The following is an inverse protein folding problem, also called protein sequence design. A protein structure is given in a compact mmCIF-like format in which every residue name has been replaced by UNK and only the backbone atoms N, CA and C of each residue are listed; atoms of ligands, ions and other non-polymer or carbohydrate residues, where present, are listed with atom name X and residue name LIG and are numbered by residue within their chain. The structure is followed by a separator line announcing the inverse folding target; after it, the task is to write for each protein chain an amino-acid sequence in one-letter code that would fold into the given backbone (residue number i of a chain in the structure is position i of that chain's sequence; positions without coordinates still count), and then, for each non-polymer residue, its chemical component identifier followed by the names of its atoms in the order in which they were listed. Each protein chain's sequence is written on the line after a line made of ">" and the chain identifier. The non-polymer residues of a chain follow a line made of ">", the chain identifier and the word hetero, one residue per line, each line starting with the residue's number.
data_IF_249837586526
#
_entry.id   IF_249837586526
#
_cell.length_a   1.000
_cell.length_b   1.000
_cell.length_c   1.000
_cell.angle_alpha   90.00
_cell.angle_beta   90.00
_cell.angle_gamma   90.00
#
_symmetry.space_group_name_H-M   'P 1'
#
loop_
_entity.id
_entity.type
_entity.pdbx_description
1 polymer ?
#
# COMPACT_ATOMS: atom_id res chain seq x y z
N UNK A 1 1.20 14.15 20.16
CA UNK A 1 1.10 14.56 18.37
C UNK A 1 2.53 15.19 17.79
N UNK A 2 3.40 15.67 18.21
CA UNK A 2 3.87 16.29 17.22
C UNK A 2 4.87 15.64 16.23
N UNK A 3 4.84 13.98 16.57
CA UNK A 3 5.92 13.51 16.14
C UNK A 3 5.12 13.05 14.65
N UNK A 4 6.10 13.42 13.26
CA UNK A 4 5.66 12.81 11.55
C UNK A 4 5.25 11.29 11.76
N UNK A 5 5.74 9.99 12.30
CA UNK A 5 5.63 8.72 12.31
C UNK A 5 5.25 7.85 13.31
N UNK A 6 3.83 8.37 13.64
CA UNK A 6 2.98 8.09 14.68
C UNK A 6 3.05 6.87 15.19
N UNK A 7 3.14 5.67 13.96
CA UNK A 7 2.99 4.29 13.77
C UNK A 7 4.64 3.49 14.49
N UNK A 8 5.66 4.14 14.21
CA UNK A 8 6.63 4.10 14.84
C UNK A 8 7.33 4.30 16.18
N UNK A 9 6.39 5.36 16.78
CA UNK A 9 6.58 6.19 17.45
C UNK A 9 6.06 4.70 19.15
N UNK A 10 6.92 4.94 20.60
CA UNK A 10 6.78 4.36 21.04
C UNK A 10 5.09 4.66 21.78
N UNK A 11 4.63 3.79 22.33
CA UNK A 11 3.48 3.86 22.79
C UNK A 11 3.61 3.86 24.89
N UNK A 12 2.76 4.57 25.09
CA UNK A 12 2.89 4.73 26.85
C UNK A 12 2.80 3.57 26.98
N UNK A 13 3.58 3.72 28.56
CA UNK A 13 4.39 2.24 29.42
C UNK A 13 2.62 1.18 29.18
N UNK A 14 1.62 1.98 29.10
CA UNK A 14 0.20 0.97 30.14
C UNK A 14 -0.51 0.10 28.62
N UNK A 15 0.13 0.35 27.07
CA UNK A 15 -0.16 0.21 26.39
C UNK A 15 0.57 -0.13 24.94
N UNK A 16 2.37 -0.74 26.02
CA UNK A 16 3.59 -1.18 25.57
C UNK A 16 3.32 -2.75 25.21
N UNK A 17 1.85 -3.94 25.85
CA UNK A 17 2.47 -5.01 25.47
C UNK A 17 0.66 -5.37 24.80
N UNK A 18 0.29 -3.91 23.60
CA UNK A 18 -0.72 -4.51 22.63
C UNK A 18 -0.13 -5.35 21.65
N UNK A 19 -1.21 -6.44 21.15
CA UNK A 19 -0.83 -6.92 20.39
C UNK A 19 -0.87 -6.18 18.63
N UNK A 20 -0.23 -6.42 17.96
CA UNK A 20 -0.05 -5.56 16.52
C UNK A 20 -1.16 -5.12 16.28
N UNK A 21 -2.24 -5.66 15.85
CA UNK A 21 -3.33 -5.35 15.49
C UNK A 21 -4.30 -4.24 16.57
N UNK A 22 -4.25 -4.60 17.55
CA UNK A 22 -5.05 -3.63 18.42
C UNK A 22 -4.07 -2.39 18.23
N UNK A 23 -3.05 -2.31 17.96
CA UNK A 23 -2.05 -1.15 17.71
C UNK A 23 -2.59 0.05 16.87
N UNK A 24 -2.81 -1.30 15.41
CA UNK A 24 -3.87 -0.24 14.43
C UNK A 24 -4.94 0.15 14.87
N UNK A 25 -5.72 -0.70 15.31
CA UNK A 25 -7.21 -0.08 16.35
C UNK A 25 -6.59 1.56 16.28
N UNK A 26 -5.64 1.59 17.67
CA UNK A 26 -5.60 2.45 18.14
C UNK A 26 -5.07 3.60 17.07
N UNK A 27 -4.45 3.12 16.25
CA UNK A 27 -3.91 4.21 15.33
C UNK A 27 -4.88 4.91 14.60
N UNK A 28 -6.13 3.59 14.33
CA UNK A 28 -7.11 4.34 13.73
C UNK A 28 -7.80 5.44 14.31
N UNK A 29 -8.45 5.42 15.58
CA UNK A 29 -9.03 6.43 16.47
C UNK A 29 -8.39 7.65 16.80
N UNK A 30 -6.87 7.16 16.80
CA UNK A 30 -5.71 8.32 17.01
C UNK A 30 -5.73 9.49 15.67
N UNK A 31 -5.20 8.65 14.95
CA UNK A 31 -4.44 9.15 13.78
C UNK A 31 -4.77 8.74 12.37
N UNK A 32 -5.74 8.42 11.63
CA UNK A 32 -6.34 7.71 10.51
C UNK A 32 -5.22 7.96 8.84
N UNK A 33 -4.90 9.31 9.31
CA UNK A 33 -4.07 9.76 8.10
C UNK A 33 -2.92 8.80 7.64
N UNK A 34 -2.30 7.91 8.50
CA UNK A 34 -1.56 7.36 8.83
C UNK A 34 -1.30 5.84 8.88
N UNK A 35 -2.79 5.31 8.55
CA UNK A 35 -3.26 3.95 8.69
C UNK A 35 -2.64 3.30 7.96
N UNK A 36 -2.65 3.92 6.41
CA UNK A 36 -2.10 3.69 5.12
C UNK A 36 -0.75 3.10 5.23
N UNK A 37 0.53 3.32 5.94
CA UNK A 37 1.78 2.90 6.00
C UNK A 37 1.93 2.12 7.13
N UNK A 38 0.80 2.04 8.12
CA UNK A 38 1.38 1.30 9.42
C UNK A 38 0.24 -0.20 8.96
N UNK A 39 -0.82 -0.04 7.81
CA UNK A 39 -1.19 -1.61 7.19
C UNK A 39 -0.35 -2.26 6.25
N UNK A 40 0.37 -1.07 5.41
CA UNK A 40 1.23 -1.82 4.64
C UNK A 40 2.46 -2.66 5.47
N UNK A 41 2.58 -1.98 6.39
CA UNK A 41 3.96 -2.37 6.89
C UNK A 41 3.34 -3.91 7.25
N UNK A 42 2.17 -3.66 8.61
CA UNK A 42 1.50 -5.15 8.91
C UNK A 42 1.25 -5.96 8.13
N UNK A 43 1.07 -5.80 6.65
CA UNK A 43 0.86 -6.86 5.92
C UNK A 43 2.34 -7.24 5.28
N UNK A 44 3.33 -6.80 5.22
CA UNK A 44 4.68 -6.79 5.02
C UNK A 44 5.22 -8.01 5.79
N UNK A 45 4.71 -7.81 7.49
CA UNK A 45 5.25 -8.67 8.44
C UNK A 45 4.44 -9.77 8.27
N UNK A 46 3.11 -9.87 8.52
CA UNK A 46 2.21 -11.28 8.57
C UNK A 46 2.25 -12.03 7.36
N UNK A 47 2.41 -11.31 6.03
CA UNK A 47 2.11 -11.98 4.09
C UNK A 47 3.09 -12.12 3.58
N UNK A 48 3.96 -10.96 4.03
CA UNK A 48 5.03 -10.91 2.88
C UNK A 48 4.97 -9.47 1.89
N UNK A 49 5.89 -8.91 1.27
CA UNK A 49 6.08 -8.18 0.35
C UNK A 49 5.36 -8.32 -0.97
N UNK A 50 5.51 -8.97 -1.26
CA UNK A 50 4.89 -9.42 -2.43
C UNK A 50 3.53 -9.19 -2.55
N UNK A 51 2.65 -9.19 -1.31
CA UNK A 51 1.60 -8.32 -1.17
C UNK A 51 1.28 -7.25 -1.48
N UNK A 52 2.61 -6.27 -1.18
CA UNK A 52 2.40 -4.88 -0.51
C UNK A 52 2.77 -4.31 -2.22
N UNK A 53 3.71 -4.87 -2.52
CA UNK A 53 4.39 -4.59 -3.74
C UNK A 53 4.07 -5.24 -5.10
N UNK A 54 3.19 -4.60 -5.69
CA UNK A 54 2.71 -5.31 -7.19
C UNK A 54 3.96 -6.08 -8.17
N UNK A 55 4.08 -6.97 -8.33
CA UNK A 55 4.94 -7.48 -9.30
C UNK A 55 4.19 -7.12 -10.93
N UNK A 56 5.38 -6.75 -11.59
CA UNK A 56 5.34 -6.35 -12.82
C UNK A 56 4.18 -6.91 -13.62
N UNK A 57 3.52 -6.37 -14.10
CA UNK A 57 2.28 -6.86 -14.90
C UNK A 57 3.33 -7.67 -16.33
N UNK A 58 2.77 -9.16 -16.58
CA UNK A 58 3.31 -9.72 -17.80
C UNK A 58 2.53 -10.28 -18.91
N UNK A 59 2.62 -9.29 -20.12
CA UNK A 59 1.57 -10.13 -20.87
C UNK A 59 1.90 -11.46 -21.77
N UNK A 60 2.70 -11.70 -21.50
CA UNK A 60 2.46 -13.06 -22.45
C UNK A 60 2.31 -14.59 -21.20
N UNK A 61 2.41 -14.38 -20.44
CA UNK A 61 1.60 -15.13 -19.28
C UNK A 61 -0.19 -14.69 -19.42
N UNK A 62 -0.13 -13.38 -19.02
CA UNK A 62 -2.01 -13.26 -19.55
C UNK A 62 -1.93 -13.59 -20.42
N UNK A 63 -1.39 -13.70 -21.62
CA UNK A 63 -2.11 -14.05 -22.88
C UNK A 63 -2.44 -15.44 -23.04
N UNK A 64 -1.53 -16.15 -22.25
CA UNK A 64 -1.43 -17.69 -22.57
C UNK A 64 -2.92 -18.37 -20.97
N UNK A 65 -2.53 -17.38 -20.29
CA UNK A 65 -4.14 -18.08 -19.52
C UNK A 65 -5.54 -17.56 -20.22
N UNK A 66 -4.76 -17.13 -20.90
CA UNK A 66 -6.45 -16.18 -21.62
C UNK A 66 -7.41 -17.29 -22.96
N UNK A 67 -8.09 -17.58 -22.68
CA UNK A 67 -9.06 -18.21 -23.82
C UNK A 67 -10.39 -17.56 -24.45
N UNK A 68 -10.36 -17.84 -25.70
CA UNK A 68 -11.79 -17.03 -26.76
C UNK A 68 -12.89 -16.94 -25.76
N UNK A 69 -12.85 -17.42 -24.81
CA UNK A 69 -14.87 -17.32 -23.70
C UNK A 69 -14.45 -16.17 -22.82
N UNK A 70 -13.12 -15.29 -22.72
CA UNK A 70 -12.75 -14.73 -21.34
C UNK A 70 -12.24 -13.98 -22.18
N UNK A 71 -12.51 -12.04 -22.21
CA UNK A 71 -12.51 -11.13 -22.39
C UNK A 71 -10.91 -10.57 -22.01
N UNK A 72 -9.86 -9.86 -22.14
CA UNK A 72 -9.53 -9.35 -21.30
C UNK A 72 -9.46 -7.94 -21.67
N UNK A 73 -9.73 -7.00 -20.41
CA UNK A 73 -9.62 -5.37 -19.98
C UNK A 73 -8.41 -4.96 -19.50
N UNK A 74 -8.27 -3.66 -20.62
CA UNK A 74 -6.36 -3.17 -20.25
C UNK A 74 -7.43 -1.55 -19.63
N UNK A 75 -7.27 -1.04 -17.94
CA UNK A 75 -7.55 0.20 -17.72
C UNK A 75 -6.34 0.70 -17.66
N UNK A 76 -6.00 1.86 -18.69
CA UNK A 76 -5.11 2.53 -18.72
C UNK A 76 -5.36 3.55 -17.79
N UNK A 77 -4.52 4.06 -17.21
CA UNK A 77 -4.16 5.18 -16.32
C UNK A 77 -3.70 6.16 -17.24
N UNK A 78 -4.64 7.71 -16.76
CA UNK A 78 -3.86 8.51 -18.00
C UNK A 78 -2.36 8.89 -17.43
N UNK A 79 -1.42 9.09 -18.55
CA UNK A 79 -0.01 9.14 -18.29
C UNK A 79 0.18 10.41 -18.13
N UNK A 80 1.01 10.56 -16.94
CA UNK A 80 0.98 12.17 -16.39
C UNK A 80 1.84 12.44 -17.80
N UNK A 81 1.58 13.72 -18.95
CA UNK A 81 2.43 14.05 -19.70
C UNK A 81 3.16 15.02 -19.16
N UNK A 82 4.18 14.63 -18.67
CA UNK A 82 5.51 16.05 -18.63
C UNK A 82 5.67 16.65 -19.40
N UNK A 83 4.82 17.23 -20.08
CA UNK A 83 5.12 18.19 -20.61
C UNK A 83 5.85 19.18 -20.01
N UNK A 84 7.27 19.10 -20.31
CA UNK A 84 8.62 19.98 -19.95
C UNK A 84 8.52 21.35 -21.18
N UNK A 85 7.44 22.18 -20.86
CA UNK A 85 7.07 23.42 -21.56
C UNK A 85 8.88 23.42 -22.05
N UNK A 86 9.57 22.81 -23.25
CA UNK A 86 10.27 23.80 -23.80
C UNK A 86 10.42 24.89 -24.73
N UNK A 87 10.70 26.06 -23.61
CA UNK A 87 10.56 27.59 -23.86
C UNK A 87 11.29 27.47 -25.77
N UNK A 88 10.52 28.24 -26.48
CA UNK A 88 11.53 28.78 -27.55
C UNK A 88 10.58 30.20 -27.55
#
# INVERSE_FOLDING_TARGET
>A
YAEAAAEIADLPRSFRDLSPFHRLILLRVLRPDRLSAALTQFVNDNLGAEFVEQAPFDMEATLAESSNLTPLFFVRFLARLDLKCRSR
#
